data_IF_249169685497
#
_entry.id   IF_249169685497
#
_cell.length_a   1.000
_cell.length_b   1.000
_cell.length_c   1.000
_cell.angle_alpha   90.00
_cell.angle_beta   90.00
_cell.angle_gamma   90.00
#
_symmetry.space_group_name_H-M   'P 1'
#
loop_
_entity.id
_entity.type
_entity.pdbx_description
1 polymer ?
#
# COMPACT_ATOMS: atom_id res chain seq x y z
N UNK A 1 -20.35 6.59 -32.95
CA UNK A 1 -21.16 5.93 -31.73
C UNK A 1 -20.77 7.59 -30.30
N UNK A 2 -22.05 8.25 -30.72
CA UNK A 2 -22.18 9.00 -29.53
C UNK A 2 -22.23 8.68 -28.15
N UNK A 3 -21.09 8.63 -27.70
CA UNK A 3 -21.42 8.11 -26.09
C UNK A 3 -22.47 8.94 -25.17
N UNK A 4 -22.95 8.28 -25.11
CA UNK A 4 -24.58 9.59 -23.89
C UNK A 4 -23.30 9.60 -22.26
N UNK A 5 -24.51 10.38 -21.86
CA UNK A 5 -23.37 10.24 -20.57
C UNK A 5 -22.88 9.46 -19.57
N UNK A 6 -21.62 9.66 -18.96
CA UNK A 6 -21.20 8.58 -17.94
C UNK A 6 -22.48 8.68 -16.78
N UNK A 7 -22.43 6.89 -16.13
CA UNK A 7 -22.93 7.16 -14.79
C UNK A 7 -22.43 7.75 -13.79
N UNK A 8 -22.98 8.28 -12.70
CA UNK A 8 -22.00 8.34 -11.17
C UNK A 8 -21.37 7.15 -10.80
N UNK A 9 -22.10 6.01 -10.79
CA UNK A 9 -21.09 4.88 -10.75
C UNK A 9 -19.65 4.91 -10.97
N UNK A 10 -19.87 5.25 -12.15
CA UNK A 10 -18.73 4.94 -13.57
C UNK A 10 -17.94 5.89 -13.54
N UNK A 11 -18.39 7.37 -13.14
CA UNK A 11 -17.79 8.22 -12.51
C UNK A 11 -16.60 7.88 -10.91
N UNK A 12 -17.40 7.71 -9.98
CA UNK A 12 -16.90 7.26 -8.80
C UNK A 12 -15.62 6.26 -9.22
N UNK A 13 -15.92 4.99 -10.03
CA UNK A 13 -15.01 4.00 -10.13
C UNK A 13 -13.57 4.65 -10.57
N UNK A 14 -14.03 5.29 -11.84
CA UNK A 14 -12.49 6.03 -12.50
C UNK A 14 -12.14 6.43 -11.46
N UNK A 15 -12.67 7.75 -10.99
CA UNK A 15 -11.67 8.81 -10.29
C UNK A 15 -11.19 8.10 -8.76
N UNK A 16 -11.75 6.83 -8.17
CA UNK A 16 -10.99 6.01 -7.52
C UNK A 16 -9.96 5.47 -7.90
N UNK A 17 -9.79 5.08 -8.64
CA UNK A 17 -8.56 4.59 -9.62
C UNK A 17 -7.67 5.69 -10.11
N UNK A 18 -8.12 6.84 -10.34
CA UNK A 18 -7.09 7.93 -10.55
C UNK A 18 -6.32 8.35 -9.64
N UNK A 19 -7.54 8.59 -8.62
CA UNK A 19 -6.41 8.87 -7.46
C UNK A 19 -5.80 8.20 -6.66
N UNK A 20 -5.78 6.93 -6.45
CA UNK A 20 -5.13 5.67 -6.29
C UNK A 20 -3.58 6.02 -6.92
N UNK A 21 -3.56 6.09 -8.16
CA UNK A 21 -2.39 6.84 -9.42
C UNK A 21 -2.16 7.85 -8.85
N UNK A 22 -2.58 9.06 -8.07
CA UNK A 22 -1.89 10.19 -7.86
C UNK A 22 -1.42 10.07 -6.43
N UNK A 23 -1.80 8.96 -5.64
CA UNK A 23 -0.97 9.09 -4.49
C UNK A 23 0.19 8.30 -4.88
N UNK A 24 0.75 7.26 -5.81
CA UNK A 24 2.51 7.69 -5.43
C UNK A 24 2.76 8.64 -6.55
N UNK A 25 2.19 9.64 -7.56
CA UNK A 25 2.60 11.18 -7.93
C UNK A 25 2.90 11.93 -6.75
N UNK A 26 2.23 11.89 -5.62
CA UNK A 26 2.61 12.66 -4.42
C UNK A 26 3.54 11.84 -3.65
N UNK A 27 4.03 11.46 -3.50
CA UNK A 27 4.99 10.46 -2.91
C UNK A 27 5.98 11.16 -3.53
N UNK A 28 6.19 10.59 -5.37
CA UNK A 28 7.68 11.09 -5.60
C UNK A 28 7.92 12.50 -5.84
N UNK A 29 6.85 13.15 -6.16
CA UNK A 29 7.03 14.27 -6.13
C UNK A 29 7.51 15.29 -4.68
N UNK A 30 6.84 15.09 -3.79
CA UNK A 30 7.28 15.00 -2.24
C UNK A 30 8.26 14.77 -1.60
N UNK A 31 8.86 13.56 -2.27
CA UNK A 31 10.90 13.31 -2.37
C UNK A 31 11.58 14.11 -3.03
N UNK A 32 10.95 14.60 -4.34
CA UNK A 32 11.84 15.08 -5.27
C UNK A 32 11.62 16.24 -4.71
N UNK A 33 10.78 17.36 -4.51
CA UNK A 33 11.26 18.67 -3.69
C UNK A 33 12.03 18.93 -2.53
N UNK A 34 12.50 17.42 -1.86
CA UNK A 34 13.31 18.06 -0.75
C UNK A 34 14.60 17.37 -1.13
N UNK A 35 15.07 17.13 -2.32
CA UNK A 35 16.44 16.76 -3.41
C UNK A 35 17.46 17.82 -3.25
N UNK A 36 17.26 19.10 -3.22
CA UNK A 36 17.86 20.31 -2.95
C UNK A 36 18.16 20.87 -1.68
N UNK A 37 17.58 19.75 -0.66
CA UNK A 37 17.72 20.38 1.17
C UNK A 37 18.66 19.05 1.68
N UNK A 38 18.03 17.97 0.74
CA UNK A 38 18.55 16.90 1.99
C UNK A 38 19.25 15.89 0.95
N UNK A 39 19.47 16.11 -0.42
CA UNK A 39 20.01 15.47 -1.46
C UNK A 39 19.24 14.33 -1.75
N UNK A 40 19.76 13.36 -2.17
CA UNK A 40 19.37 11.82 -2.71
C UNK A 40 19.55 10.87 -1.36
N UNK A 41 18.17 10.66 -0.62
CA UNK A 41 18.33 9.62 0.37
C UNK A 41 18.55 8.62 0.11
N UNK A 42 18.88 7.31 0.27
CA UNK A 42 18.37 6.17 0.04
C UNK A 42 17.42 4.89 0.09
N UNK A 43 16.71 5.60 0.66
CA UNK A 43 15.40 4.78 0.40
C UNK A 43 14.42 5.87 0.16
N UNK A 44 13.55 5.83 -0.75
CA UNK A 44 11.95 6.65 -0.92
C UNK A 44 11.50 6.84 0.88
N UNK A 45 11.23 5.66 1.59
CA UNK A 45 10.77 6.09 2.76
C UNK A 45 11.63 6.95 4.09
N UNK A 46 12.97 6.74 3.40
CA UNK A 46 13.91 7.96 4.31
C UNK A 46 13.42 10.06 4.52
N UNK A 47 12.45 9.88 3.35
CA UNK A 47 11.96 10.93 3.15
C UNK A 47 10.99 11.33 4.02
N UNK A 48 10.50 10.27 4.53
CA UNK A 48 9.57 10.14 5.92
C UNK A 48 10.05 11.37 7.09
N UNK A 49 11.55 11.18 6.76
CA UNK A 49 12.02 12.26 8.34
C UNK A 49 12.20 13.60 7.74
N UNK A 50 12.01 14.58 6.90
CA UNK A 50 12.23 15.13 6.41
C UNK A 50 10.62 15.71 6.12
N UNK A 51 10.49 17.22 6.00
CA UNK A 51 9.02 17.65 5.50
C UNK A 51 8.19 16.98 4.55
N UNK A 52 8.56 16.34 3.76
CA UNK A 52 7.87 15.59 3.06
C UNK A 52 6.82 14.27 4.04
N UNK A 53 7.24 14.06 4.94
CA UNK A 53 6.69 13.46 6.10
C UNK A 53 5.33 13.86 5.34
N UNK A 54 4.14 14.27 5.58
CA UNK A 54 2.94 14.95 5.55
C UNK A 54 1.85 14.43 4.36
N UNK A 55 3.27 14.78 3.70
CA UNK A 55 2.71 14.21 2.09
C UNK A 55 3.00 12.54 2.16
N UNK A 56 3.50 11.73 2.33
CA UNK A 56 3.71 11.03 2.27
C UNK A 56 2.59 9.67 3.09
N UNK A 57 3.00 10.49 4.46
CA UNK A 57 1.49 9.97 5.32
C UNK A 57 0.31 10.02 4.48
N UNK A 58 -0.18 11.37 4.31
CA UNK A 58 -1.31 11.62 3.78
C UNK A 58 -1.87 10.65 2.22
N UNK A 59 -0.86 10.57 1.28
CA UNK A 59 -0.76 9.76 -0.10
C UNK A 59 -0.91 8.04 0.51
N UNK A 60 -0.41 7.69 1.14
CA UNK A 60 -1.11 6.20 1.99
C UNK A 60 -2.24 6.51 2.87
N UNK A 61 -2.05 7.23 3.57
CA UNK A 61 -3.40 6.27 4.16
C UNK A 61 -4.89 6.66 3.28
N UNK A 62 -4.71 8.15 2.25
CA UNK A 62 -5.54 8.07 1.40
C UNK A 62 -5.86 6.84 0.33
N UNK A 63 -4.20 6.19 -0.03
CA UNK A 63 -4.54 5.09 -0.72
C UNK A 63 -5.06 3.84 0.01
N UNK A 64 -5.13 3.48 1.78
CA UNK A 64 -5.42 2.85 1.92
C UNK A 64 -6.94 2.87 1.77
N UNK A 65 -7.91 3.76 2.32
CA UNK A 65 -9.15 4.13 1.94
C UNK A 65 -9.22 3.48 0.36
N UNK A 66 -9.20 4.30 -0.64
CA UNK A 66 -9.55 4.16 -1.99
C UNK A 66 -9.35 3.03 -2.09
N UNK A 67 -8.44 1.71 -1.80
CA UNK A 67 -8.02 0.87 -2.31
C UNK A 67 -9.53 -0.27 -1.45
N UNK A 68 -9.70 0.51 -0.28
CA UNK A 68 -10.63 -0.11 0.74
C UNK A 68 -11.96 0.23 -0.25
N UNK A 69 -12.46 1.07 -0.60
CA UNK A 69 -13.51 1.58 -1.37
C UNK A 69 -13.57 0.88 -2.70
N UNK A 70 -12.67 0.77 -3.33
CA UNK A 70 -12.44 0.38 -4.82
C UNK A 70 -13.03 -1.52 -4.70
N UNK A 71 -12.41 -2.16 -3.39
CA UNK A 71 -12.68 -3.19 -2.97
C UNK A 71 -13.53 -4.36 -4.08
N UNK A 72 -12.86 -5.51 -4.83
CA UNK A 72 -13.45 -6.27 -5.97
C UNK A 72 -14.47 -6.50 -5.41
N UNK A 73 -14.42 -7.93 -6.02
CA UNK A 73 -15.01 -9.06 -5.82
C UNK A 73 -14.48 -10.49 -5.71
N UNK A 74 -15.13 -11.55 -4.77
CA UNK A 74 -13.92 -12.50 -4.79
C UNK A 74 -12.79 -13.02 -4.17
N UNK A 75 -11.66 -13.51 -4.97
CA UNK A 75 -9.92 -13.19 -4.18
C UNK A 75 -9.93 -11.52 -4.65
N UNK A 76 -9.99 -10.88 -5.20
CA UNK A 76 -9.43 -9.58 -5.62
C UNK A 76 -10.26 -8.51 -4.65
N UNK A 77 -11.31 -8.50 -4.33
CA UNK A 77 -11.89 -8.21 -2.93
C UNK A 77 -10.96 -8.09 -1.76
N UNK A 78 -10.42 -9.72 -1.15
CA UNK A 78 -9.73 -9.89 -0.25
C UNK A 78 -8.35 -9.35 -0.20
N UNK A 79 -7.89 -9.49 -1.56
CA UNK A 79 -6.24 -8.83 -1.60
C UNK A 79 -6.57 -7.56 -1.76
N UNK A 80 -7.32 -6.36 -2.23
CA UNK A 80 -7.83 -5.25 -1.89
C UNK A 80 -7.80 -5.06 -0.40
N UNK A 81 -8.76 -5.63 0.22
CA UNK A 81 -8.71 -5.35 1.54
C UNK A 81 -7.95 -5.50 2.20
N UNK A 82 -7.01 -6.73 1.90
CA UNK A 82 -5.98 -7.00 3.11
C UNK A 82 -4.83 -6.06 2.83
N UNK A 83 -4.47 -5.58 1.46
CA UNK A 83 -3.52 -4.45 1.11
C UNK A 83 -3.75 -3.14 1.79
N UNK A 84 -5.22 -2.85 1.52
CA UNK A 84 -5.22 -1.49 2.68
C UNK A 84 -5.51 -1.13 4.11
N UNK A 85 -5.09 -2.81 4.91
CA UNK A 85 -4.46 -2.75 6.14
C UNK A 85 -3.34 -2.80 6.67
N UNK A 86 -1.90 -2.94 5.34
CA UNK A 86 -0.94 -2.60 5.42
C UNK A 86 -0.37 -1.02 5.14
N UNK A 87 -1.14 -0.54 4.26
CA UNK A 87 -0.71 0.69 3.80
C UNK A 87 -0.51 1.74 4.87
N UNK A 88 -1.29 1.89 6.00
CA UNK A 88 -1.55 2.87 6.99
C UNK A 88 -0.21 2.79 7.87
N UNK A 89 0.33 1.09 8.25
CA UNK A 89 1.53 0.54 8.74
C UNK A 89 2.82 1.35 8.24
N UNK A 90 2.87 0.90 6.69
CA UNK A 90 3.58 1.84 5.97
C UNK A 90 3.74 3.12 6.33
N UNK A 91 2.86 3.88 6.56
CA UNK A 91 2.67 5.27 6.73
C UNK A 91 3.13 5.87 8.60
N UNK A 92 2.53 5.30 9.42
CA UNK A 92 3.09 5.61 10.43
C UNK A 92 3.98 5.00 11.13
N UNK A 93 4.60 3.88 10.92
CA UNK A 93 5.54 2.81 11.29
C UNK A 93 7.28 3.71 10.58
N UNK A 94 8.36 4.42 10.92
CA UNK A 94 9.40 4.91 10.47
C UNK A 94 10.26 3.54 10.21
N UNK A 95 10.40 3.78 9.13
CA UNK A 95 12.24 2.98 9.15
C UNK A 95 12.92 3.52 9.51
N UNK A 96 13.99 2.11 9.99
CA UNK A 96 15.33 2.49 10.39
C UNK A 96 16.53 3.45 9.26
N UNK A 97 16.87 4.37 9.93
CA UNK A 97 18.23 5.04 10.21
C UNK A 97 19.15 4.90 10.17
N UNK A 98 20.54 5.16 10.50
CA UNK A 98 21.61 4.88 10.21
C UNK A 98 22.33 6.31 10.58
N UNK A 99 23.11 6.49 11.22
CA UNK A 99 23.81 8.47 11.64
C UNK A 99 24.01 8.60 10.25
N UNK A 100 24.12 9.45 10.19
CA UNK A 100 24.39 10.67 8.61
C UNK A 100 23.51 10.15 7.54
N UNK A 101 22.36 9.05 7.39
CA UNK A 101 21.76 8.84 6.09
C UNK A 101 21.23 10.00 5.72
N UNK A 102 20.01 10.51 6.44
CA UNK A 102 19.31 11.48 6.95
C UNK A 102 20.22 13.37 7.44
N UNK A 103 20.14 14.16 6.26
CA UNK A 103 21.00 15.25 6.81
C UNK A 103 20.44 15.87 7.43
N UNK A 104 20.47 16.34 9.07
CA UNK A 104 19.97 17.17 10.17
C UNK A 104 18.98 15.71 10.88
N UNK A 105 19.03 15.25 10.96
CA UNK A 105 18.83 13.81 12.02
C UNK A 105 19.68 13.45 13.08
N UNK A 106 19.51 13.56 13.87
CA UNK A 106 20.30 12.75 14.88
C UNK A 106 19.90 12.05 15.46
N UNK A 107 21.04 10.42 15.32
CA UNK A 107 20.82 9.46 15.11
C UNK A 107 21.44 8.50 16.35
N UNK A 108 20.88 7.92 17.63
CA UNK A 108 21.74 8.18 18.87
C UNK A 108 22.49 6.73 18.95
N UNK A 109 21.76 5.51 17.65
CA UNK A 109 22.12 4.38 17.80
C UNK A 109 23.15 4.04 16.92
N UNK A 110 24.13 2.94 17.19
CA UNK A 110 25.65 2.71 16.68
C UNK A 110 24.95 1.58 15.75
N UNK A 111 24.10 1.33 15.10
CA UNK A 111 23.78 0.03 13.76
C UNK A 111 22.55 0.39 13.10
N UNK A 112 21.93 1.44 13.28
CA UNK A 112 20.74 2.31 12.97
C UNK A 112 19.56 1.66 14.09
N UNK A 113 18.40 2.38 13.84
CA UNK A 113 17.38 2.50 14.60
C UNK A 113 16.39 3.70 14.56
N UNK A 114 15.08 3.70 14.61
CA UNK A 114 13.96 4.75 14.87
C UNK A 114 14.95 5.86 15.92
N UNK A 115 14.62 6.99 15.74
CA UNK A 115 15.13 7.76 16.30
C UNK A 115 13.99 8.34 17.46
N UNK A 116 14.55 8.56 18.44
CA UNK A 116 13.29 8.90 19.81
C UNK A 116 12.39 9.82 19.44
N UNK A 117 12.24 11.02 18.80
CA UNK A 117 11.58 12.39 18.38
C UNK A 117 10.67 11.38 17.13
N UNK A 118 10.73 10.75 16.51
CA UNK A 118 10.05 10.31 15.87
C UNK A 118 9.24 8.43 16.28
N UNK A 119 9.54 8.05 17.16
CA UNK A 119 9.19 6.97 18.67
C UNK A 119 7.82 7.49 19.03
N UNK A 120 7.10 8.73 19.47
CA UNK A 120 6.69 9.35 20.03
C UNK A 120 5.60 9.47 18.67
N UNK A 121 5.30 9.38 17.63
CA UNK A 121 4.80 9.33 16.40
C UNK A 121 4.27 8.23 16.11
N UNK A 122 4.92 7.03 16.69
CA UNK A 122 4.88 5.40 15.69
C UNK A 122 3.75 5.33 17.30
N UNK A 123 3.97 6.04 18.30
CA UNK A 123 2.90 5.53 19.42
C UNK A 123 1.81 5.58 19.35
N UNK A 124 1.77 6.94 18.92
CA UNK A 124 0.49 7.60 18.43
C UNK A 124 -0.14 7.25 17.26
N UNK A 125 0.76 6.81 15.90
CA UNK A 125 0.18 6.09 14.79
C UNK A 125 0.07 4.66 15.35
N UNK A 126 0.19 4.09 16.04
CA UNK A 126 -0.07 2.20 16.22
C UNK A 126 -1.35 2.82 16.97
N UNK A 127 -1.88 2.92 18.14
CA UNK A 127 -2.28 3.02 18.66
C UNK A 127 -3.83 3.88 18.41
N UNK A 128 -3.43 5.16 17.31
CA UNK A 128 -4.72 5.48 16.37
C UNK A 128 -5.07 3.66 15.39
N UNK A 129 -4.41 3.61 14.79
CA UNK A 129 -4.82 2.71 13.81
C UNK A 129 -5.29 1.25 14.43
N UNK A 130 -4.76 0.86 15.63
CA UNK A 130 -5.79 -0.31 16.13
C UNK A 130 -7.02 0.05 16.72
N UNK A 131 -7.03 1.60 17.34
CA UNK A 131 -8.77 1.75 17.80
C UNK A 131 -9.41 1.67 16.66
N UNK A 132 -8.92 2.87 15.59
CA UNK A 132 -9.74 2.42 14.17
C UNK A 132 -9.94 1.80 13.74
N UNK A 133 -8.87 0.80 13.37
CA UNK A 133 -9.14 -0.53 12.74
C UNK A 133 -10.30 -1.69 13.41
N UNK A 134 -10.05 -1.46 14.64
CA UNK A 134 -11.03 -2.07 15.59
C UNK A 134 -12.61 -1.99 15.20
N UNK A 135 -12.48 -0.23 15.40
CA UNK A 135 -13.70 0.28 14.70
C UNK A 135 -14.48 -0.38 13.23
N UNK A 136 -13.42 -0.59 12.50
CA UNK A 136 -13.92 -0.50 10.95
C UNK A 136 -14.52 -2.10 11.12
N UNK A 137 -13.22 -3.39 11.94
CA UNK A 137 -13.43 -4.29 12.00
C UNK A 137 -15.13 -4.90 12.68
N UNK A 138 -15.51 -3.89 13.47
CA UNK A 138 -16.84 -3.82 14.33
C UNK A 138 -17.63 -4.05 13.52
N UNK A 139 -17.59 -2.48 12.77
CA UNK A 139 -18.66 -2.22 11.55
C UNK A 139 -18.74 -2.77 10.50
N UNK A 140 -17.18 -3.84 10.06
CA UNK A 140 -17.64 -4.79 8.89
C UNK A 140 -18.49 -5.72 9.29
N UNK A 141 -18.22 -6.18 10.81
CA UNK A 141 -18.98 -7.70 11.38
C UNK A 141 -20.37 -7.18 11.29
N UNK A 142 -20.71 -6.00 11.54
CA UNK A 142 -22.19 -5.41 11.86
C UNK A 142 -22.56 -5.45 10.43
N UNK A 143 -22.28 -5.28 9.15
CA UNK A 143 -22.88 -5.05 8.52
C UNK A 143 -22.61 -6.61 7.70
N UNK A 144 -21.90 -7.53 7.58
CA UNK A 144 -22.01 -8.62 7.48
C UNK A 144 -23.20 -9.48 8.31
N UNK A 145 -23.56 -9.52 9.19
CA UNK A 145 -24.61 -9.57 10.15
C UNK A 145 -25.60 -9.09 9.98
N UNK A 146 -26.34 -8.13 9.08
CA UNK A 146 -27.14 -7.40 8.54
C UNK A 146 -27.28 -7.97 6.97
N UNK A 147 -26.75 -8.57 6.55
CA UNK A 147 -26.84 -9.31 4.87
C UNK A 147 -26.18 -7.77 3.93
N UNK A 148 -25.79 -6.78 4.25
CA UNK A 148 -25.26 -5.61 3.25
C UNK A 148 -24.58 -5.98 2.98
N UNK A 149 -23.69 -6.94 2.41
CA UNK A 149 -22.09 -7.47 1.99
C UNK A 149 -22.06 -8.91 2.30
N UNK A 150 -21.26 -9.13 0.97
CA UNK A 150 -20.89 -11.05 0.73
C UNK A 150 -20.76 -11.46 2.26
N UNK A 151 -21.51 -12.41 2.61
CA UNK A 151 -20.92 -13.24 3.60
C UNK A 151 -19.75 -13.90 3.16
N UNK A 152 -19.11 -14.81 2.51
CA UNK A 152 -18.02 -15.61 2.44
C UNK A 152 -16.85 -14.70 2.15
N UNK A 153 -16.65 -13.66 1.45
CA UNK A 153 -15.78 -12.58 1.33
C UNK A 153 -15.64 -11.32 2.35
N UNK A 154 -17.03 -11.36 2.64
CA UNK A 154 -16.74 -10.46 4.16
C UNK A 154 -16.01 -11.05 5.19
N UNK A 155 -16.76 -12.34 5.12
CA UNK A 155 -15.53 -13.10 6.78
C UNK A 155 -14.12 -12.96 6.54
N UNK A 156 -14.02 -13.72 5.44
CA UNK A 156 -12.31 -13.61 5.14
C UNK A 156 -11.72 -12.53 5.13
N UNK A 157 -12.12 -11.66 4.56
CA UNK A 157 -11.52 -9.97 4.99
C UNK A 157 -11.97 -9.78 6.11
N UNK A 158 -12.46 -9.90 6.91
CA UNK A 158 -13.05 -9.63 8.78
C UNK A 158 -11.69 -10.73 9.21
N UNK A 159 -11.54 -11.69 8.93
CA UNK A 159 -10.82 -12.08 10.23
C UNK A 159 -9.10 -11.84 9.93
N UNK A 160 -8.39 -11.86 8.05
CA UNK A 160 -7.75 -10.90 8.06
C UNK A 160 -7.42 -10.25 8.78
N UNK A 161 -8.47 -9.08 8.71
CA UNK A 161 -8.48 -7.91 9.35
C UNK A 161 -8.16 -8.18 11.18
N UNK A 162 -8.77 -8.63 11.63
CA UNK A 162 -8.52 -9.19 13.11
C UNK A 162 -7.23 -9.99 13.11
N UNK A 163 -6.55 -10.62 12.32
CA UNK A 163 -5.57 -11.24 12.48
C UNK A 163 -4.70 -10.40 12.69
N UNK A 164 -4.43 -9.33 11.42
CA UNK A 164 -2.94 -7.93 11.15
C UNK A 164 -3.28 -7.07 12.73
N UNK A 165 -4.73 -7.14 13.16
CA UNK A 165 -4.84 -5.99 14.04
C UNK A 165 -4.15 -6.77 15.27
N UNK A 166 -4.69 -8.04 15.82
CA UNK A 166 -3.80 -8.72 16.73
C UNK A 166 -2.33 -8.96 16.72
N UNK A 167 -1.98 -9.29 15.33
CA UNK A 167 -0.68 -9.29 15.30
C UNK A 167 0.56 -7.77 15.76
N UNK A 168 -0.35 -6.94 14.99
CA UNK A 168 0.54 -5.54 15.39
C UNK A 168 0.12 -5.30 16.65
N UNK A 169 -0.97 -5.07 17.72
CA UNK A 169 -1.13 -4.97 18.77
C UNK A 169 -0.21 -5.78 19.88
N UNK A 170 -0.40 -7.18 19.43
CA UNK A 170 0.91 -8.39 20.25
C UNK A 170 2.03 -7.94 19.98
N UNK A 171 3.04 -7.66 18.73
CA UNK A 171 4.50 -7.23 18.77
C UNK A 171 4.51 -5.31 19.04
N UNK A 172 3.38 -4.91 19.20
CA UNK A 172 4.03 -3.59 19.59
C UNK A 172 4.23 -3.71 21.10
N UNK A 173 2.82 -4.39 21.62
CA UNK A 173 2.60 -4.37 23.13
C UNK A 173 3.74 -5.29 24.03
N UNK A 174 4.77 -6.16 23.16
CA UNK A 174 5.53 -6.97 23.54
C UNK A 174 6.47 -7.12 22.75
N UNK A 175 6.65 -6.68 21.85
CA UNK A 175 8.15 -7.10 21.28
C UNK A 175 8.26 -5.69 20.44
N UNK A 176 8.40 -4.23 21.29
CA UNK A 176 8.59 -3.25 20.91
C UNK A 176 9.57 -2.65 19.63
N UNK A 177 10.36 -3.34 20.20
CA UNK A 177 11.82 -2.98 19.68
C UNK A 177 12.00 -3.51 18.68
N UNK A 178 11.66 -4.98 18.44
CA UNK A 178 11.25 -5.62 16.80
C UNK A 178 10.54 -5.38 15.88
N UNK A 179 9.61 -4.86 16.46
CA UNK A 179 8.26 -4.20 15.56
C UNK A 179 8.59 -2.90 14.99
N UNK A 180 9.33 -1.89 15.88
CA UNK A 180 10.65 -0.74 14.91
C UNK A 180 11.40 -0.72 14.11
N UNK A 181 11.92 -2.07 14.43
CA UNK A 181 12.96 -2.23 13.33
C UNK A 181 12.55 -2.80 12.27
N UNK A 182 11.12 -3.74 12.41
CA UNK A 182 10.93 -4.69 10.83
C UNK A 182 9.50 -4.22 10.27
N UNK A 183 8.38 -3.44 11.36
CA UNK A 183 7.03 -3.76 10.73
C UNK A 183 7.08 -2.55 9.68
N UNK A 184 7.56 -1.65 9.32
CA UNK A 184 7.96 -0.97 8.04
C UNK A 184 7.77 -1.38 6.84
N UNK A 185 9.11 -2.00 7.12
CA UNK A 185 9.36 -3.50 5.97
C UNK A 185 9.15 -4.42 5.55
N UNK A 186 8.40 -5.01 6.74
CA UNK A 186 6.92 -6.11 6.57
C UNK A 186 6.27 -5.89 5.87
N UNK A 187 5.57 -4.85 6.30
CA UNK A 187 3.92 -4.12 5.70
C UNK A 187 4.47 -3.64 4.71
N UNK A 188 5.49 -3.12 3.88
CA UNK A 188 5.34 -2.84 2.61
C UNK A 188 5.77 -3.72 1.73
N UNK A 189 6.59 -4.92 1.97
CA UNK A 189 6.90 -5.92 1.57
C UNK A 189 6.03 -6.81 1.14
N UNK A 190 5.07 -7.08 2.05
CA UNK A 190 3.41 -7.88 1.62
C UNK A 190 2.15 -7.02 1.07
N UNK A 191 2.62 -5.40 1.13
CA UNK A 191 1.58 -4.31 0.40
C UNK A 191 1.83 -4.79 -1.04
N UNK A 192 3.40 -4.91 -1.22
CA UNK A 192 3.17 -5.26 -3.01
C UNK A 192 3.20 -6.71 -3.44
N UNK A 193 3.56 -7.71 -2.53
CA UNK A 193 3.08 -9.10 -2.95
C UNK A 193 1.78 -9.70 -2.94
N UNK A 194 0.96 -8.58 -2.36
CA UNK A 194 -0.53 -8.11 -2.56
C UNK A 194 -1.13 -7.69 -3.75
N UNK A 195 -0.60 -6.61 -4.29
CA UNK A 195 -0.13 -6.01 -5.48
C UNK A 195 0.12 -6.72 -6.55
N UNK A 196 1.39 -7.99 -6.68
CA UNK A 196 1.55 -8.27 -7.45
C UNK A 196 0.66 -9.73 -7.58
N UNK A 197 -0.55 -10.33 -6.34
CA UNK A 197 -1.40 -11.45 -6.50
C UNK A 197 -2.69 -10.56 -7.17
N UNK A 198 -2.82 -9.38 -6.65
CA UNK A 198 -3.95 -8.71 -7.69
C UNK A 198 -3.72 -8.86 -9.08
N UNK A 199 -2.50 -8.24 -9.79
CA UNK A 199 -1.73 -8.41 -10.94
C UNK A 199 -2.47 -9.43 -11.59
N UNK A 200 -1.55 -10.63 -10.71
CA UNK A 200 -2.05 -12.20 -11.34
C UNK A 200 -3.33 -12.93 -11.39
N UNK A 201 -4.40 -11.99 -10.39
CA UNK A 201 -5.16 -12.39 -10.51
C UNK A 201 -6.17 -11.84 -11.54
N UNK A 202 -5.76 -10.42 -11.94
CA UNK A 202 -6.27 -9.99 -13.11
C UNK A 202 -6.06 -10.09 -14.09
N UNK A 203 -4.84 -10.66 -14.65
CA UNK A 203 -4.53 -11.44 -15.91
C UNK A 203 -5.17 -13.37 -15.90
N UNK A 204 -5.44 -13.80 -15.07
CA UNK A 204 -5.69 -15.26 -15.36
C UNK A 204 -7.20 -15.33 -14.57
N UNK A 205 -7.89 -14.56 -13.70
CA UNK A 205 -8.97 -14.92 -13.31
C UNK A 205 -9.69 -13.31 -13.13
N UNK A 206 -9.85 -12.52 -14.42
CA UNK A 206 -10.77 -11.45 -14.53
C UNK A 206 -12.11 -11.72 -13.67
N UNK A 207 -12.48 -10.48 -13.10
CA UNK A 207 -13.91 -10.52 -12.58
C UNK A 207 -15.03 -10.15 -13.27
N UNK A 208 -14.15 -9.47 -14.74
CA UNK A 208 -15.58 -8.67 -15.44
C UNK A 208 -15.62 -9.94 -16.46
N UNK A 209 -16.88 -9.69 -17.30
CA UNK A 209 -17.29 -10.10 -17.80
C UNK A 209 -16.65 -10.03 -19.89
N UNK A 210 -16.25 -8.90 -20.32
CA UNK A 210 -15.32 -8.64 -21.00
C UNK A 210 -14.38 -9.15 -21.67
N UNK A 211 -13.94 -9.80 -22.72
CA UNK A 211 -12.58 -10.60 -22.87
C UNK A 211 -11.56 -9.59 -22.67
N UNK A 212 -9.92 -9.60 -21.40
CA UNK A 212 -9.45 -8.97 -21.11
C UNK A 212 -8.44 -9.00 -22.75
N UNK A 213 -8.27 -7.78 -23.56
CA UNK A 213 -7.49 -7.57 -24.30
C UNK A 213 -6.38 -8.44 -24.11
N UNK A 214 -5.06 -8.65 -24.90
CA UNK A 214 -4.00 -9.50 -25.26
C UNK A 214 -2.82 -8.74 -24.43
N UNK A 215 -2.49 -7.26 -24.66
CA UNK A 215 -1.85 -6.65 -24.34
C UNK A 215 -1.88 -6.08 -22.73
N UNK A 216 -3.22 -6.07 -22.53
CA UNK A 216 -3.80 -5.91 -21.01
C UNK A 216 -3.32 -6.82 -20.26
N UNK A 217 -3.64 -8.11 -20.94
CA UNK A 217 -3.28 -9.46 -19.61
C UNK A 217 -1.94 -9.60 -19.75
N UNK A 218 -0.70 -9.26 -20.91
CA UNK A 218 0.59 -9.06 -20.95
C UNK A 218 1.10 -8.26 -20.12
N UNK A 219 0.47 -6.87 -19.63
CA UNK A 219 1.14 -6.02 -18.67
C UNK A 219 0.63 -6.08 -17.69
N UNK A 220 -0.29 -6.99 -16.92
CA UNK A 220 -0.47 -7.61 -15.47
C UNK A 220 -0.06 -8.69 -15.14
N UNK A 221 0.79 -9.28 -16.04
CA UNK A 221 1.79 -10.73 -15.91
C UNK A 221 2.97 -10.14 -15.81
N UNK A 222 3.41 -9.17 -16.85
CA UNK A 222 5.08 -8.24 -16.67
C UNK A 222 4.83 -7.47 -15.34
N UNK A 223 3.64 -6.90 -14.46
CA UNK A 223 3.88 -6.22 -13.63
C UNK A 223 3.58 -6.93 -12.42
N UNK A 224 2.97 -8.17 -12.40
CA UNK A 224 3.15 -8.84 -11.14
C UNK A 224 4.61 -9.77 -11.26
N UNK A 225 5.36 -10.16 -12.42
CA UNK A 225 6.52 -10.86 -12.14
C UNK A 225 7.63 -10.04 -11.59
N UNK A 226 7.17 -8.26 -11.85
CA UNK A 226 8.83 -7.10 -12.07
C UNK A 226 8.44 -7.27 -10.32
N UNK A 227 6.96 -6.86 -10.12
CA UNK A 227 6.69 -7.15 -8.49
C UNK A 227 7.41 -7.90 -7.42
N UNK A 228 6.94 -9.38 -7.90
CA UNK A 228 7.99 -10.50 -7.02
C UNK A 228 9.57 -10.61 -6.95
N UNK A 229 9.45 -10.34 -8.35
CA UNK A 229 11.23 -10.19 -8.66
C UNK A 229 12.02 -9.17 -7.40
N UNK A 230 11.36 -7.97 -7.99
CA UNK A 230 11.81 -6.82 -7.24
C UNK A 230 11.71 -6.38 -4.77
N UNK A 231 10.45 -7.06 -4.80
CA UNK A 231 10.33 -7.68 -3.46
C UNK A 231 11.04 -8.55 -3.12
N UNK A 232 11.45 -9.75 -3.74
CA UNK A 232 12.36 -10.73 -3.23
C UNK A 232 13.89 -10.28 -3.16
N UNK A 233 13.96 -9.11 -4.40
CA UNK A 233 15.86 -8.52 -4.51
C UNK A 233 15.37 -7.25 -3.47
N UNK A 234 14.94 -6.37 -2.92
CA UNK A 234 14.53 -6.06 -1.59
C UNK A 234 14.57 -6.40 -0.53
N UNK A 235 14.12 -7.82 -0.42
CA UNK A 235 14.37 -8.78 0.69
C UNK A 235 15.86 -9.21 1.12
N UNK A 236 16.69 -9.46 -0.26
CA UNK A 236 17.88 -9.80 0.10
C UNK A 236 18.62 -8.52 0.44
N UNK A 237 18.14 -7.64 -0.14
CA UNK A 237 18.98 -5.59 -0.22
C UNK A 237 19.04 -5.63 1.85
N UNK A 238 17.69 -5.68 2.25
CA UNK A 238 16.88 -5.50 3.35
C UNK A 238 17.65 -6.40 4.36
N UNK A 239 17.57 -7.42 4.02
CA UNK A 239 18.09 -8.32 5.16
C UNK A 239 19.64 -8.32 5.76
N UNK A 240 20.67 -8.24 4.25
CA UNK A 240 21.87 -7.53 4.69
C UNK A 240 22.25 -6.22 5.02
N UNK A 241 21.46 -5.76 5.29
CA UNK A 241 21.52 -4.63 5.50
C UNK A 241 23.22 -3.70 4.88
N UNK A 242 23.02 -3.38 3.11
CA UNK A 242 24.13 -3.09 3.07
C UNK A 242 23.77 -1.64 2.49
N UNK A 243 23.60 -1.38 3.74
CA UNK A 243 23.17 0.64 3.70
C UNK A 243 24.25 0.92 2.75
N UNK A 244 24.91 0.81 1.88
CA UNK A 244 25.94 1.99 1.02
C UNK A 244 25.52 1.96 -0.47
N UNK A 245 24.41 1.87 -0.54
CA UNK A 245 24.31 2.03 -2.09
C UNK A 245 22.97 2.32 -2.01
N UNK A 246 22.23 2.48 -3.39
CA UNK A 246 20.64 3.25 -3.73
C UNK A 246 19.80 1.94 -3.69
N UNK A 247 20.57 0.76 -4.24
CA UNK A 247 19.80 -0.10 -4.75
C UNK A 247 18.49 -0.44 -3.91
N UNK A 248 18.27 0.41 -2.60
CA UNK A 248 16.68 0.29 -2.11
C UNK A 248 16.05 1.00 -2.50
N UNK A 249 16.72 2.61 -2.70
CA UNK A 249 15.56 3.73 -3.29
C UNK A 249 15.46 3.18 -5.22
N UNK A 250 15.89 2.86 -5.43
CA UNK A 250 15.62 2.09 -7.08
C UNK A 250 14.82 1.30 -6.83
N UNK A 251 15.15 0.12 -6.22
CA UNK A 251 13.51 -0.84 -5.96
C UNK A 251 12.32 0.01 -5.34
N UNK A 252 12.45 0.86 -4.41
CA UNK A 252 10.96 1.06 -4.22
C UNK A 252 10.37 2.02 -5.16
N UNK A 253 11.38 3.21 -6.23
CA UNK A 253 10.65 3.55 -6.96
C UNK A 253 10.33 2.78 -8.24
N UNK A 254 10.81 1.46 -8.41
CA UNK A 254 10.58 0.55 -9.31
C UNK A 254 9.03 0.19 -9.00
N UNK A 255 9.18 -0.44 -7.76
CA UNK A 255 7.51 -0.87 -7.14
C UNK A 255 6.64 0.43 -7.22
N UNK A 256 6.98 1.36 -6.77
CA UNK A 256 5.90 2.55 -7.16
C UNK A 256 5.45 3.08 -8.03
N UNK A 257 6.67 2.83 -9.24
CA UNK A 257 6.15 2.91 -10.86
C UNK A 257 5.39 2.10 -11.04
N UNK A 258 5.81 0.62 -11.04
CA UNK A 258 4.44 -0.81 -11.16
C UNK A 258 3.22 -0.56 -10.51
N UNK A 259 3.40 -0.50 -9.56
CA UNK A 259 2.00 0.09 -8.99
C UNK A 259 1.24 1.10 -9.58
N UNK A 260 2.24 2.23 -9.77
CA UNK A 260 1.41 3.42 -10.99
C UNK A 260 0.84 3.20 -12.35
N UNK A 261 2.00 1.46 -13.03
CA UNK A 261 1.43 1.34 -14.31
C UNK A 261 0.04 0.21 -13.89
N UNK A 262 -0.02 -0.37 -13.01
CA UNK A 262 -0.87 -1.60 -12.58
C UNK A 262 -2.38 -0.53 -12.86
N UNK A 263 -2.23 0.57 -12.01
CA UNK A 263 -3.29 1.39 -11.89
C UNK A 263 -4.00 1.99 -13.26
N UNK A 264 -2.84 2.52 -13.99
CA UNK A 264 -2.93 3.14 -15.34
C UNK A 264 -3.25 2.48 -16.27
N UNK A 265 -2.77 0.80 -16.41
CA UNK A 265 -3.70 -0.16 -17.20
C UNK A 265 -5.36 -0.60 -16.21
N UNK A 266 -5.38 -0.54 -15.14
CA UNK A 266 -6.97 -1.14 -14.61
C UNK A 266 -7.37 0.36 -14.65
N UNK A 267 -7.21 1.60 -15.18
CA UNK A 267 -7.98 2.77 -15.42
C UNK A 267 -8.23 2.31 -16.68
N UNK A 268 -7.70 2.09 -18.01
CA UNK A 268 -7.93 1.88 -19.28
C UNK A 268 -9.00 0.85 -19.22
N UNK A 269 -8.52 -0.29 -18.87
CA UNK A 269 -9.35 -1.46 -18.83
C UNK A 269 -11.05 -1.43 -18.74
N UNK A 270 -11.08 -1.16 -17.43
CA UNK A 270 -11.81 -0.49 -16.52
C UNK A 270 -13.04 1.14 -17.13
N UNK A 271 -12.24 1.43 -17.99
CA UNK A 271 -12.71 2.96 -18.23
C UNK A 271 -14.71 3.08 -18.38
N UNK A 272 -14.54 2.04 -19.53
CA UNK A 272 -15.94 2.01 -20.14
C UNK A 272 -17.08 1.12 -19.20
N UNK A 273 -16.61 0.59 -17.72
CA UNK A 273 -17.34 -0.17 -17.43
C UNK A 273 -18.26 0.76 -16.30
N UNK A 274 -19.52 0.46 -16.48
CA UNK A 274 -20.47 1.07 -16.10
C UNK A 274 -20.96 0.90 -14.22
N UNK A 275 -20.54 -0.58 -14.10
CA UNK A 275 -20.91 -0.93 -13.06
C UNK A 275 -20.19 -1.93 -12.43
N UNK A 276 -19.34 -2.33 -11.64
CA UNK A 276 -17.95 -3.51 -11.47
C UNK A 276 -19.33 -4.75 -10.80
N UNK A 277 -20.31 -4.53 -9.97
CA UNK A 277 -21.11 -5.37 -9.34
C UNK A 277 -22.16 -5.47 -10.20
N UNK A 278 -22.08 -5.35 -11.66
CA UNK A 278 -23.41 -6.03 -12.42
C UNK A 278 -22.95 -7.11 -12.93
N UNK A 279 -23.45 -8.20 -11.83
CA UNK A 279 -24.10 -9.24 -12.52
C UNK A 279 -24.89 -10.28 -11.49
N UNK A 280 -25.99 -10.96 -11.51
CA UNK A 280 -26.46 -11.38 -10.40
C UNK A 280 -25.37 -12.60 -10.32
#
# INVERSE_FOLDING_TARGET
MILGPTTSLQRTYRYLRIAIALTVVVILVAAAVEIPQFGVLRSLSHYAYTPAHTMFAGALVAASALLFALSGRGVQRVLLDAAALFVPLIAIVPTVIAPGEVPGVAVACASGCVPSAWAADADNGVITYLVVGAMIAVLAGVLIAFGQVDRAGGMLSLTLAVIVLAVVGLTWGLWRAEFLQWAHYVAAAVFFALVAAVAFAEAFWPAGRRPVAGWVRGSYIVISIALVIDVLVLAVFGATRSGGTYGVLVGEVIALLLFLAFWVVQSIQNWNDPDPASLR
#
